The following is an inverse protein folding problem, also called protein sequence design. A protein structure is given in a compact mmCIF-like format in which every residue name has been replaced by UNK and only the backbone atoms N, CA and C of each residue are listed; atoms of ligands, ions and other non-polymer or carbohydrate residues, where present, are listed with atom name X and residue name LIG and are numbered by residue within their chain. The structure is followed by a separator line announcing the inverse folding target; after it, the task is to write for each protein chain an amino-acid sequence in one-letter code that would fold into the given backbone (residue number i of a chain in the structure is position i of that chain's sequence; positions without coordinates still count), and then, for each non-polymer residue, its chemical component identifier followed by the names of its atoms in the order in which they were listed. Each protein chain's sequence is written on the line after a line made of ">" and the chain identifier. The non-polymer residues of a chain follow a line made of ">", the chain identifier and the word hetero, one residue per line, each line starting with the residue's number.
data_IF_050135107163
#
_entry.id   IF_050135107163
#
_cell.length_a   1.000
_cell.length_b   1.000
_cell.length_c   1.000
_cell.angle_alpha   90.00
_cell.angle_beta   90.00
_cell.angle_gamma   90.00
#
_symmetry.space_group_name_H-M   'P 1'
#
loop_
_entity.id
_entity.type
_entity.pdbx_description
1 polymer ?
#
# COMPACT_ATOMS: atom_id res chain seq x y z
N UNK A 1 -8.43 -4.65 -1.98
CA UNK A 1 -7.04 -3.19 -2.47
C UNK A 1 -7.60 -2.36 -1.42
N UNK A 2 -6.20 -1.33 -0.85
CA UNK A 2 -6.32 -0.80 0.06
C UNK A 2 -6.31 0.43 0.36
N UNK A 3 -7.79 1.18 0.02
CA UNK A 3 -8.13 2.49 -0.29
C UNK A 3 -7.88 3.57 0.94
N UNK A 4 -7.39 4.30 1.44
CA UNK A 4 -7.39 5.39 2.22
C UNK A 4 -7.13 6.98 2.17
N UNK A 5 -8.21 7.68 1.50
CA UNK A 5 -7.96 9.08 1.26
C UNK A 5 -8.53 10.28 2.24
N UNK A 6 -7.01 10.94 2.41
CA UNK A 6 -7.50 12.00 3.18
C UNK A 6 -6.78 13.17 2.97
N UNK A 7 -6.88 14.59 3.11
CA UNK A 7 -6.71 15.96 3.08
C UNK A 7 -5.11 16.25 3.92
N UNK A 8 -4.80 17.67 3.47
CA UNK A 8 -3.33 18.15 3.95
C UNK A 8 -3.65 18.52 5.07
N UNK A 9 -2.96 17.71 6.44
CA UNK A 9 -2.49 18.31 7.06
C UNK A 9 -1.53 16.77 7.56
N UNK A 10 -0.06 16.97 8.16
CA UNK A 10 0.62 15.30 8.37
C UNK A 10 0.16 14.57 9.36
N UNK A 11 -0.18 13.19 9.27
CA UNK A 11 -0.50 12.33 10.10
C UNK A 11 0.46 12.26 11.40
N UNK A 12 0.08 12.17 12.35
CA UNK A 12 0.66 12.13 13.51
C UNK A 12 0.00 11.60 15.15
N UNK A 13 0.48 10.87 15.76
CA UNK A 13 -0.20 9.85 16.30
C UNK A 13 0.79 9.68 18.09
N UNK A 14 -0.37 9.80 19.21
CA UNK A 14 0.47 9.79 20.51
C UNK A 14 -0.12 11.09 21.23
N UNK A 15 -0.18 11.45 22.55
CA UNK A 15 -1.07 10.61 23.47
C UNK A 15 -1.05 11.75 24.79
N UNK A 16 -1.63 11.30 25.77
CA UNK A 16 -2.34 9.68 26.66
C UNK A 16 -4.16 10.43 26.65
N UNK A 17 -4.34 9.68 27.38
CA UNK A 17 -4.42 9.26 29.16
C UNK A 17 -5.76 8.05 28.80
N UNK A 18 -5.54 7.24 30.07
CA UNK A 18 -6.44 6.46 31.00
C UNK A 18 -7.20 5.22 30.12
N UNK A 19 -7.22 4.31 30.87
CA UNK A 19 -8.19 2.89 30.93
C UNK A 19 -9.45 2.86 30.28
N UNK A 20 -9.53 2.77 28.91
CA UNK A 20 -10.22 1.43 28.16
C UNK A 20 -9.49 0.12 27.42
N UNK A 21 -10.24 -0.76 27.74
CA UNK A 21 -9.77 -2.47 26.71
C UNK A 21 -9.30 -1.87 25.18
N UNK A 22 -8.22 -1.43 25.17
CA UNK A 22 -8.49 -1.56 23.36
C UNK A 22 -8.95 -2.12 22.72
N UNK A 23 -9.00 -2.11 21.58
CA UNK A 23 -9.32 -2.90 20.15
C UNK A 23 -8.35 -3.45 19.39
N UNK A 24 -8.40 -4.46 19.26
CA UNK A 24 -7.32 -5.46 18.32
C UNK A 24 -7.64 -5.13 16.75
N UNK A 25 -6.72 -4.93 16.54
CA UNK A 25 -7.09 -4.85 14.89
C UNK A 25 -6.67 -3.15 13.73
N UNK A 26 -7.02 -3.30 12.74
CA UNK A 26 -6.31 -2.43 12.16
C UNK A 26 -6.34 -0.86 12.20
N UNK A 27 -5.37 0.08 11.73
CA UNK A 27 -5.76 1.24 11.91
C UNK A 27 -6.31 2.29 11.27
N UNK A 28 -7.36 3.03 11.53
CA UNK A 28 -8.11 4.47 11.01
C UNK A 28 -6.90 5.26 11.06
N UNK A 29 -7.36 6.36 9.87
CA UNK A 29 -6.35 7.89 10.33
C UNK A 29 -7.27 8.85 10.84
N UNK A 30 -6.60 9.95 10.96
CA UNK A 30 -6.65 11.06 11.62
C UNK A 30 -8.38 11.25 11.25
N UNK A 31 -8.25 11.92 9.54
CA UNK A 31 -9.40 12.18 9.22
C UNK A 31 -10.04 11.76 8.09
N UNK A 32 -10.76 10.77 8.88
CA UNK A 32 -11.59 9.81 8.68
C UNK A 32 -11.87 9.07 7.84
N UNK A 33 -10.65 7.90 7.26
CA UNK A 33 -10.72 7.29 6.02
C UNK A 33 -10.12 6.43 6.79
N UNK A 34 -10.42 4.77 6.53
CA UNK A 34 -10.26 3.59 6.64
C UNK A 34 -10.33 2.57 5.86
N UNK A 35 -11.42 3.18 4.78
CA UNK A 35 -12.17 1.77 3.58
C UNK A 35 -11.97 2.71 2.06
N UNK A 36 -12.18 2.01 1.16
CA UNK A 36 -12.87 2.29 0.25
C UNK A 36 -14.08 2.81 0.05
N UNK A 37 -13.93 4.01 -1.31
CA UNK A 37 -15.90 3.94 -1.41
C UNK A 37 -16.37 2.90 -2.12
N UNK A 38 -18.08 2.69 -1.86
CA UNK A 38 -18.79 1.61 -2.61
C UNK A 38 -18.89 1.96 -4.30
N UNK A 39 -18.17 0.36 -4.91
CA UNK A 39 -19.02 -0.39 -4.16
C UNK A 39 -17.70 -1.18 -3.60
N UNK A 40 -16.27 -0.57 -4.11
CA UNK A 40 -15.04 -1.23 -3.25
C UNK A 40 -15.21 -1.58 -1.83
N UNK A 41 -16.10 -0.46 -1.25
CA UNK A 41 -16.53 -0.72 0.21
C UNK A 41 -17.15 -2.28 0.67
N UNK A 42 -17.91 -2.75 0.18
CA UNK A 42 -18.59 -3.71 0.64
C UNK A 42 -17.37 -5.28 0.36
N UNK A 43 -16.30 -5.19 -0.46
CA UNK A 43 -15.47 -6.17 -0.73
C UNK A 43 -14.21 -6.23 0.23
N UNK A 44 -14.50 -5.00 1.16
CA UNK A 44 -13.46 -5.41 2.68
C UNK A 44 -14.29 -5.99 3.90
N UNK A 45 -13.67 -7.30 4.31
CA UNK A 45 -14.02 -8.08 5.20
C UNK A 45 -13.90 -7.78 6.97
N UNK A 46 -13.53 -6.71 6.57
CA UNK A 46 -13.37 -5.52 8.27
C UNK A 46 -13.84 -4.55 8.45
N UNK A 47 -15.14 -4.92 8.64
CA UNK A 47 -16.21 -3.79 9.21
C UNK A 47 -16.27 -3.08 10.00
N UNK A 48 -15.70 -3.63 11.29
CA UNK A 48 -16.05 -2.95 12.71
C UNK A 48 -14.78 -2.59 13.66
N UNK A 49 -13.92 -2.76 12.73
CA UNK A 49 -12.46 -2.09 13.82
C UNK A 49 -12.00 -1.35 12.91
N UNK A 50 -11.92 -0.37 13.14
CA UNK A 50 -11.42 1.35 12.93
C UNK A 50 -10.61 1.91 14.24
N UNK A 51 -9.51 1.69 13.92
CA UNK A 51 -8.14 2.58 15.07
C UNK A 51 -8.77 3.86 15.19
N UNK A 52 -8.29 4.60 16.54
CA UNK A 52 -8.41 6.30 16.58
C UNK A 52 -7.40 6.87 17.02
N UNK A 53 -7.46 7.98 15.91
CA UNK A 53 -6.13 8.52 16.13
C UNK A 53 -6.46 9.55 17.23
N UNK A 54 -6.31 9.49 18.34
CA UNK A 54 -6.55 10.04 19.79
C UNK A 54 -6.04 11.48 19.52
N UNK A 55 -4.72 11.68 19.24
CA UNK A 55 -3.99 12.69 19.10
C UNK A 55 -4.37 14.06 18.29
N UNK A 56 -5.22 13.71 16.53
CA UNK A 56 -5.47 14.58 15.87
C UNK A 56 -7.10 14.87 16.43
N UNK A 57 -7.88 13.81 17.49
CA UNK A 57 -9.33 14.13 17.87
C UNK A 57 -9.14 15.19 19.01
N UNK A 58 -7.79 15.03 19.58
CA UNK A 58 -7.67 16.22 20.76
C UNK A 58 -6.95 17.81 19.94
N UNK A 59 -6.79 17.51 18.66
CA UNK A 59 -6.27 18.83 17.90
C UNK A 59 -4.96 19.10 18.03
N UNK A 60 -4.09 18.27 18.34
CA UNK A 60 -2.66 18.68 18.92
C UNK A 60 -1.77 18.79 17.75
N UNK A 61 -1.52 20.35 17.25
CA UNK A 61 -1.25 20.55 16.53
C UNK A 61 0.78 20.96 16.54
N UNK A 62 1.44 20.30 17.62
CA UNK A 62 2.60 20.29 17.90
C UNK A 62 3.79 20.04 17.18
N UNK A 63 4.30 20.90 16.50
CA UNK A 63 5.42 20.72 15.40
C UNK A 63 6.47 20.12 16.11
N UNK A 64 7.56 19.99 15.44
CA UNK A 64 8.82 19.39 15.80
C UNK A 64 9.85 19.64 15.05
N UNK A 65 11.15 19.74 16.44
CA UNK A 65 11.29 18.97 17.44
C UNK A 65 10.31 19.56 18.48
N UNK A 66 9.69 18.59 19.46
CA UNK A 66 9.20 18.44 20.49
C UNK A 66 10.38 19.01 21.52
N UNK A 67 10.50 19.99 22.60
CA UNK A 67 11.26 19.80 23.48
C UNK A 67 11.71 18.72 24.80
N UNK A 68 12.72 17.83 24.16
CA UNK A 68 13.10 16.31 24.96
C UNK A 68 14.49 17.20 25.80
N UNK A 69 13.90 16.50 26.88
CA UNK A 69 15.13 16.85 27.99
C UNK A 69 16.67 16.12 27.46
N UNK A 70 17.83 16.53 28.03
CA UNK A 70 19.06 16.51 27.41
C UNK A 70 19.57 14.82 27.60
N UNK A 71 18.59 14.06 28.63
CA UNK A 71 18.93 12.93 28.96
C UNK A 71 18.22 11.78 27.56
N UNK A 72 17.30 12.04 27.26
CA UNK A 72 16.74 11.42 25.56
C UNK A 72 17.98 11.99 24.50
N UNK A 73 17.76 13.47 24.38
CA UNK A 73 18.93 13.72 23.31
C UNK A 73 20.02 13.04 22.96
N UNK A 74 20.79 13.09 24.16
CA UNK A 74 22.05 12.19 24.80
C UNK A 74 21.70 10.81 24.76
N UNK A 75 20.71 10.49 24.65
CA UNK A 75 20.11 8.60 24.24
C UNK A 75 19.81 7.73 24.77
N UNK A 76 19.71 8.54 26.46
CA UNK A 76 18.65 7.59 27.75
C UNK A 76 17.34 7.19 27.36
N UNK A 77 16.79 6.53 26.47
CA UNK A 77 15.54 6.13 26.51
C UNK A 77 15.10 5.26 27.56
N UNK A 78 15.17 5.42 29.26
CA UNK A 78 14.69 4.72 30.19
C UNK A 78 14.09 5.98 30.51
N UNK A 79 13.96 6.86 30.79
CA UNK A 79 12.87 7.90 30.82
C UNK A 79 11.97 9.02 30.12
N UNK A 80 12.51 8.33 28.86
CA UNK A 80 10.85 8.29 27.84
C UNK A 80 9.48 7.89 28.45
N UNK A 81 8.77 8.46 28.20
CA UNK A 81 7.78 8.26 28.51
C UNK A 81 6.78 6.52 27.67
N UNK A 82 7.01 5.36 27.86
CA UNK A 82 6.45 4.61 27.34
C UNK A 82 4.82 4.22 27.41
N UNK A 83 4.06 4.76 25.82
CA UNK A 83 3.01 4.45 25.37
C UNK A 83 2.73 3.51 24.71
N UNK A 84 3.23 2.95 24.06
CA UNK A 84 3.16 1.56 23.27
C UNK A 84 4.60 0.61 22.89
N UNK A 85 3.92 -0.54 22.41
CA UNK A 85 4.68 -1.44 22.83
C UNK A 85 5.79 -1.43 21.34
N UNK A 86 5.14 -0.78 19.97
CA UNK A 86 5.56 -0.52 18.99
C UNK A 86 5.37 0.83 18.48
N UNK A 87 6.38 1.77 18.31
CA UNK A 87 6.43 3.21 17.08
C UNK A 87 6.81 2.42 15.79
N UNK A 88 5.77 2.58 14.73
CA UNK A 88 6.15 2.52 13.17
C UNK A 88 6.39 3.30 12.48
N UNK A 89 7.10 3.74 11.56
CA UNK A 89 6.99 4.92 10.90
C UNK A 89 6.77 4.75 9.20
N UNK A 90 5.99 5.25 8.60
CA UNK A 90 5.40 4.77 7.45
C UNK A 90 4.28 3.24 7.23
N UNK A 91 2.93 4.53 7.07
CA UNK A 91 1.93 3.44 6.91
C UNK A 91 1.87 2.78 5.81
N UNK A 92 2.70 2.76 4.57
CA UNK A 92 2.97 1.82 3.77
C UNK A 92 2.22 -0.28 4.19
N UNK A 93 2.33 -0.98 3.38
CA UNK A 93 2.48 -2.20 3.57
C UNK A 93 2.99 -2.37 4.91
N UNK A 94 4.65 -2.30 4.77
CA UNK A 94 5.23 -3.13 5.41
C UNK A 94 4.71 -2.85 6.97
N UNK A 95 4.62 -1.26 7.13
CA UNK A 95 4.51 -0.62 8.68
C UNK A 95 2.74 -1.39 8.93
N UNK A 96 1.89 -1.77 7.70
CA UNK A 96 0.58 -1.73 8.23
C UNK A 96 0.58 -3.41 8.87
N UNK A 97 1.30 -4.36 7.85
CA UNK A 97 1.01 -5.55 8.43
C UNK A 97 1.96 -5.87 9.40
N UNK A 98 3.33 -5.37 10.15
CA UNK A 98 3.66 -5.68 11.13
C UNK A 98 2.76 -5.04 12.27
N UNK A 99 2.21 -3.68 12.26
CA UNK A 99 1.17 -3.31 13.20
C UNK A 99 -0.04 -4.24 13.40
N UNK A 100 -0.35 -5.14 12.22
CA UNK A 100 -1.50 -5.84 11.89
C UNK A 100 -1.22 -7.20 13.03
N UNK A 101 0.14 -7.91 12.78
CA UNK A 101 0.67 -8.79 13.72
C UNK A 101 0.64 -8.54 14.90
N UNK A 102 1.47 -7.44 15.15
CA UNK A 102 1.13 -6.78 16.55
C UNK A 102 0.18 -6.88 16.81
N UNK A 103 -1.19 -6.54 16.66
CA UNK A 103 -2.55 -6.32 17.24
C UNK A 103 -3.27 -7.85 17.37
N UNK A 104 -2.47 -8.53 16.91
CA UNK A 104 -3.10 -10.13 16.51
C UNK A 104 -2.32 -10.77 17.89
N UNK A 105 -1.19 -10.32 18.86
CA UNK A 105 -0.40 -10.58 19.79
C UNK A 105 -1.02 -9.93 21.17
N UNK A 106 -2.00 -9.12 20.73
CA UNK A 106 -2.52 -7.87 22.03
C UNK A 106 -1.42 -7.03 22.07
N UNK A 107 -0.35 -6.72 21.50
CA UNK A 107 0.26 -5.57 21.76
C UNK A 107 -0.51 -4.75 20.97
N UNK A 108 0.17 -3.39 21.45
CA UNK A 108 0.03 -1.88 20.93
C UNK A 108 0.72 -1.56 20.08
N UNK A 109 0.09 -0.57 19.00
CA UNK A 109 1.40 0.18 17.66
C UNK A 109 0.70 1.36 17.41
N UNK A 110 1.82 2.43 17.59
CA UNK A 110 1.53 3.37 16.96
C UNK A 110 2.28 3.97 15.33
N UNK A 111 1.34 4.25 14.45
CA UNK A 111 1.64 4.33 12.74
C UNK A 111 2.05 5.97 12.72
N UNK A 112 2.79 5.98 12.39
CA UNK A 112 3.64 7.65 12.03
C UNK A 112 3.16 7.51 10.63
N UNK A 113 2.64 8.40 9.72
CA UNK A 113 3.44 8.35 8.24
C UNK A 113 3.22 10.02 7.93
N UNK A 114 4.13 10.75 7.41
CA UNK A 114 4.59 12.56 7.05
C UNK A 114 3.00 12.88 6.02
N UNK A 115 2.65 11.52 5.43
CA UNK A 115 1.43 12.04 4.30
C UNK A 115 0.31 11.83 4.53
N UNK A 116 -0.83 12.54 4.16
CA UNK A 116 -1.93 12.64 4.28
C UNK A 116 -2.90 11.15 3.82
N UNK A 117 -2.59 10.46 3.81
CA UNK A 117 -2.93 8.55 3.63
C UNK A 117 -2.05 8.00 4.33
N UNK A 118 -2.60 6.56 4.53
CA UNK A 118 -2.23 5.25 4.80
C UNK A 118 -1.70 4.58 3.42
N UNK A 119 -1.24 2.91 3.04
CA UNK A 119 -1.16 2.38 2.05
C UNK A 119 0.11 2.97 1.20
N UNK A 120 0.75 4.16 1.84
CA UNK A 120 2.48 3.98 1.21
C UNK A 120 2.03 4.64 -0.41
N UNK A 121 2.95 3.96 -1.17
CA UNK A 121 2.50 4.18 -2.63
C UNK A 121 1.22 3.07 -3.28
N UNK A 122 1.28 2.01 -2.53
CA UNK A 122 -0.30 1.41 -2.99
C UNK A 122 -1.64 1.61 -2.32
N UNK A 123 -1.29 3.45 -2.45
CA UNK A 123 -2.71 4.15 -2.06
C UNK A 123 -3.29 4.85 -3.18
N UNK A 124 -4.60 4.15 -3.23
CA UNK A 124 -5.40 4.60 -4.63
C UNK A 124 -7.00 5.92 -3.65
N UNK A 125 -7.51 6.08 -4.36
CA UNK A 125 -8.55 7.43 -4.55
C UNK A 125 -9.54 7.46 -5.54
N UNK A 126 -10.92 7.73 -5.14
CA UNK A 126 -11.54 7.91 -6.41
C UNK A 126 -11.38 9.06 -6.35
N UNK A 127 -10.97 9.50 -7.87
CA UNK A 127 -11.25 11.23 -8.22
C UNK A 127 -12.38 12.51 -8.35
N UNK A 128 -12.75 13.10 -9.40
CA UNK A 128 -13.35 13.94 -9.51
C UNK A 128 -14.38 13.55 -10.32
N UNK A 129 -14.54 12.38 -11.49
CA UNK A 129 -15.21 11.87 -12.25
C UNK A 129 -15.13 10.74 -11.88
N UNK A 130 -15.03 9.92 -10.67
CA UNK A 130 -15.84 8.89 -9.96
C UNK A 130 -14.78 7.68 -10.45
N UNK A 131 -13.65 8.08 -10.92
CA UNK A 131 -12.63 6.89 -11.41
C UNK A 131 -11.62 6.28 -10.01
N UNK A 132 -11.73 5.43 -9.90
CA UNK A 132 -10.47 4.52 -8.93
C UNK A 132 -9.15 4.76 -9.20
N UNK A 133 -8.52 5.82 -8.88
CA UNK A 133 -7.11 6.05 -9.78
C UNK A 133 -5.57 5.95 -8.65
N UNK A 134 -4.80 5.17 -8.68
CA UNK A 134 -3.67 4.84 -7.83
C UNK A 134 -2.80 5.84 -7.99
N UNK A 135 -2.30 6.93 -6.74
CA UNK A 135 -1.97 7.98 -6.59
C UNK A 135 -0.60 7.65 -6.69
N UNK A 136 0.61 6.50 -7.06
CA UNK A 136 2.02 6.71 -7.38
C UNK A 136 1.69 5.52 -8.44
N UNK A 137 1.03 5.21 -9.44
CA UNK A 137 1.28 4.72 -10.12
C UNK A 137 0.38 3.32 -10.13
N UNK A 138 -0.05 2.68 -11.00
CA UNK A 138 -0.30 1.38 -11.13
C UNK A 138 0.14 0.15 -10.17
N UNK A 139 -0.86 -0.18 -9.31
CA UNK A 139 -0.11 -0.84 -8.34
C UNK A 139 -1.05 -2.53 -8.51
N UNK A 140 -0.68 -3.57 -9.19
CA UNK A 140 -1.30 -4.91 -9.27
C UNK A 140 -0.57 -5.94 -8.05
N UNK A 141 -1.34 -6.66 -7.52
CA UNK A 141 -0.82 -7.48 -6.88
C UNK A 141 -0.78 -9.01 -7.82
N UNK A 142 0.48 -9.00 -7.17
CA UNK A 142 0.89 -10.90 -7.76
C UNK A 142 1.63 -11.08 -6.46
N UNK A 143 1.72 -12.42 -6.45
CA UNK A 143 2.30 -13.59 -5.61
C UNK A 143 2.35 -14.80 -5.85
N UNK A 144 3.02 -15.78 -6.08
CA UNK A 144 3.40 -17.11 -6.13
C UNK A 144 3.51 -18.00 -4.74
N UNK A 145 3.49 -17.29 -3.42
CA UNK A 145 3.44 -17.32 -2.65
C UNK A 145 1.74 -17.90 -1.69
N UNK A 146 1.41 -18.84 -1.36
CA UNK A 146 0.36 -19.13 -0.50
C UNK A 146 -0.23 -18.49 0.29
N UNK A 147 0.83 -18.67 1.34
CA UNK A 147 0.34 -17.93 2.57
C UNK A 147 0.59 -16.23 2.65
N UNK A 148 0.78 -15.59 1.47
CA UNK A 148 0.90 -13.97 1.28
C UNK A 148 -0.81 -13.98 0.59
N UNK A 149 -1.26 -14.81 0.00
CA UNK A 149 -2.23 -15.11 -1.16
C UNK A 149 -3.77 -15.05 -0.18
N UNK A 150 -3.43 -16.33 1.04
CA UNK A 150 -4.19 -16.39 1.94
C UNK A 150 -4.58 -15.34 2.93
N UNK A 151 -3.62 -14.51 3.23
CA UNK A 151 -3.08 -13.20 4.54
C UNK A 151 -4.10 -12.05 3.43
N UNK A 152 -3.46 -11.96 2.33
CA UNK A 152 -4.55 -10.93 1.78
C UNK A 152 -6.06 -11.15 1.64
N UNK A 153 -6.42 -12.17 1.54
CA UNK A 153 -7.55 -12.23 1.46
C UNK A 153 -8.52 -12.33 3.03
N UNK A 154 -7.62 -12.37 4.00
CA UNK A 154 -8.08 -12.38 5.21
C UNK A 154 -8.83 -10.70 5.27
N UNK A 155 -8.55 -9.77 4.74
CA UNK A 155 -8.97 -8.45 4.51
C UNK A 155 -9.71 -7.77 3.52
N UNK A 156 -9.89 -8.62 2.57
CA UNK A 156 -10.73 -7.81 1.14
C UNK A 156 -10.96 -8.86 -0.02
N UNK A 157 -12.39 -9.11 -0.43
CA UNK A 157 -12.05 -9.55 -2.19
C UNK A 157 -11.32 -9.26 -2.71
N UNK A 158 -10.87 -10.37 -3.83
CA UNK A 158 -9.68 -9.92 -4.41
C UNK A 158 -10.63 -10.13 -6.73
N UNK A 159 -10.66 -9.27 -7.34
CA UNK A 159 -11.02 -9.57 -8.90
C UNK A 159 -9.55 -9.85 -9.40
N UNK A 160 -10.19 -11.32 -10.11
CA UNK A 160 -9.06 -12.12 -10.86
C UNK A 160 -8.66 -10.33 -11.82
N UNK A 161 -7.70 -9.89 -12.29
CA UNK A 161 -7.13 -9.13 -13.00
C UNK A 161 -5.82 -9.79 -14.00
N UNK A 162 -5.90 -10.27 -15.22
CA UNK A 162 -4.56 -10.36 -16.30
C UNK A 162 -3.77 -8.75 -16.74
N UNK A 163 -2.84 -9.15 -15.89
CA UNK A 163 -2.14 -7.62 -16.75
C UNK A 163 -1.43 -7.65 -17.96
N UNK A 164 -1.62 -6.88 -19.10
CA UNK A 164 -1.50 -7.10 -20.08
C UNK A 164 -0.54 -5.87 -20.58
N UNK A 165 0.94 -5.73 -20.77
CA UNK A 165 1.61 -4.61 -21.39
C UNK A 165 1.68 -4.40 -22.73
N UNK A 166 1.59 -3.39 -23.33
CA UNK A 166 1.97 -3.37 -24.65
C UNK A 166 2.96 -2.07 -25.28
N UNK A 167 3.76 -2.25 -25.86
CA UNK A 167 5.49 -1.49 -25.90
C UNK A 167 4.94 -1.15 -27.44
N UNK A 168 5.19 0.04 -27.89
CA UNK A 168 5.10 1.34 -29.16
C UNK A 168 6.25 1.11 -29.53
N UNK A 169 7.06 -0.04 -30.21
CA UNK A 169 8.34 0.14 -30.76
C UNK A 169 8.31 0.17 -32.44
N UNK A 170 9.05 1.02 -33.10
CA UNK A 170 9.42 0.70 -34.72
C UNK A 170 9.75 -0.96 -35.04
N UNK A 171 9.61 -0.87 -36.28
CA UNK A 171 9.88 -2.39 -37.10
C UNK A 171 10.87 -2.12 -37.43
N UNK A 172 11.43 -3.11 -38.66
CA UNK A 172 12.43 -2.80 -39.39
C UNK A 172 12.42 -1.94 -40.33
N UNK A 173 11.25 -1.55 -40.55
CA UNK A 173 11.09 -0.14 -41.59
C UNK A 173 10.68 1.12 -41.32
N UNK A 174 11.10 0.67 -40.16
CA UNK A 174 10.45 2.62 -38.72
C UNK A 174 9.28 2.11 -39.05
N UNK A 175 8.29 1.66 -39.04
CA UNK A 175 6.83 1.85 -38.54
C UNK A 175 6.86 1.20 -37.13
N UNK A 176 5.78 2.43 -36.34
CA UNK A 176 5.45 2.07 -34.71
C UNK A 176 4.44 0.78 -34.62
N UNK A 177 4.93 -0.11 -34.14
CA UNK A 177 3.70 -1.38 -33.79
C UNK A 177 3.30 -1.47 -32.48
N UNK A 178 2.18 -1.64 -32.03
CA UNK A 178 1.77 -2.32 -31.01
C UNK A 178 2.19 -3.71 -30.54
N UNK A 179 2.82 -4.36 -29.41
CA UNK A 179 3.57 -5.32 -29.55
C UNK A 179 3.69 -5.80 -27.87
N UNK A 180 3.12 -6.93 -27.38
CA UNK A 180 3.09 -7.16 -26.25
C UNK A 180 4.53 -7.53 -25.48
N UNK A 181 4.31 -7.22 -24.09
CA UNK A 181 5.64 -6.97 -23.20
C UNK A 181 5.43 -7.70 -22.20
N UNK A 182 6.07 -8.18 -21.63
CA UNK A 182 7.52 -8.58 -21.74
C UNK A 182 7.60 -9.47 -23.31
N UNK A 183 8.38 -9.50 -24.52
CA UNK A 183 8.74 -9.98 -25.69
C UNK A 183 8.12 -11.70 -25.48
N UNK A 184 7.26 -11.76 -26.96
CA UNK A 184 6.95 -13.15 -27.04
C UNK A 184 7.48 -13.58 -28.72
N UNK A 185 6.45 -14.62 -28.95
CA UNK A 185 6.75 -14.38 -30.59
C UNK A 185 6.11 -13.92 -31.20
N UNK A 186 4.68 -13.84 -30.95
CA UNK A 186 3.71 -12.35 -31.38
C UNK A 186 4.88 -10.71 -31.77
N UNK A 187 5.39 -10.73 -30.32
CA UNK A 187 6.23 -9.63 -31.07
C UNK A 187 7.31 -9.58 -31.63
N UNK A 188 8.33 -10.71 -31.79
CA UNK A 188 9.20 -11.11 -32.88
C UNK A 188 8.43 -10.93 -33.99
N UNK A 189 7.59 -11.66 -34.42
CA UNK A 189 6.39 -11.87 -35.93
C UNK A 189 6.27 -10.98 -36.25
N UNK A 190 5.73 -9.28 -35.30
CA UNK A 190 5.55 -8.67 -35.41
C UNK A 190 6.06 -7.15 -35.97
N UNK A 191 7.91 -7.17 -35.59
CA UNK A 191 8.84 -6.23 -35.34
C UNK A 191 9.80 -6.57 -37.18
N UNK A 192 10.02 -7.79 -36.68
CA UNK A 192 11.13 -8.50 -37.61
C UNK A 192 10.52 -9.30 -39.40
N UNK A 193 8.85 -9.24 -39.64
CA UNK A 193 8.37 -9.87 -40.45
C UNK A 193 8.18 -11.18 -39.90
N UNK A 194 8.50 -12.41 -39.10
CA UNK A 194 9.13 -13.48 -39.11
C UNK A 194 7.36 -14.79 -38.79
N UNK A 195 8.05 -15.94 -38.80
CA UNK A 195 6.41 -16.37 -38.61
C UNK A 195 6.42 -17.62 -37.70
N UNK A 196 7.37 -17.30 -36.52
CA UNK A 196 7.06 -18.04 -35.49
C UNK A 196 6.20 -18.80 -34.96
N UNK A 197 5.97 -20.23 -34.87
CA UNK A 197 4.67 -20.70 -34.53
C UNK A 197 4.74 -21.87 -33.47
N UNK A 198 6.32 -21.84 -33.24
CA UNK A 198 6.40 -22.85 -31.63
C UNK A 198 8.02 -22.49 -30.89
N UNK A 199 8.13 -22.97 -29.94
CA UNK A 199 9.11 -22.86 -28.93
C UNK A 199 10.19 -23.27 -30.11
N UNK A 200 10.39 -24.52 -31.21
CA UNK A 200 11.34 -24.52 -31.39
C UNK A 200 11.94 -23.67 -32.56
N UNK A 201 10.80 -22.91 -33.35
CA UNK A 201 10.75 -22.24 -34.26
C UNK A 201 11.68 -20.42 -33.72
N UNK A 202 11.28 -20.58 -31.99
CA UNK A 202 11.84 -19.52 -31.58
C UNK A 202 13.58 -19.40 -31.15
N UNK A 203 13.62 -20.73 -30.31
CA UNK A 203 15.00 -20.93 -30.16
C UNK A 203 15.77 -20.70 -31.11
N UNK A 204 15.19 -21.33 -32.93
CA UNK A 204 15.98 -21.58 -33.99
C UNK A 204 16.21 -20.55 -34.31
N UNK A 205 15.45 -19.33 -34.25
CA UNK A 205 15.27 -17.49 -34.57
C UNK A 205 16.80 -17.25 -33.58
N UNK A 206 16.71 -17.40 -31.95
CA UNK A 206 17.32 -17.17 -31.52
C UNK A 206 19.20 -17.79 -31.30
N UNK A 207 19.14 -18.85 -32.14
CA UNK A 207 20.53 -19.26 -33.19
C UNK A 207 20.60 -19.12 -34.24
N UNK A 208 20.39 -17.41 -34.48
CA UNK A 208 20.33 -17.52 -36.07
C UNK A 208 21.43 -16.21 -36.14
#
# INVERSE_FOLDING_TARGET
>A
MFCLKLHPTTCRLAFPVLSVKMPAGPFASSVGVGRAEPEWASLNKVTDIVGKDVTFQTGETSEAPLPLGDEILGGDLKTAPQFVDFLIIGAGLSGAVIAERCSKLGMTSLIIDKRDHIGGNCYDYVDEHGIRCSKYGAHLFHTQHERVWDYVNEFSEWIPFDHRVKGLIPDETGVDRLVPIPPTQASVNALFAENIQSEADMQAWYDK
#
